data_IF_391383527679
#
_entry.id   IF_391383527679
#
_cell.length_a   1.000
_cell.length_b   1.000
_cell.length_c   1.000
_cell.angle_alpha   90.00
_cell.angle_beta   90.00
_cell.angle_gamma   90.00
#
_symmetry.space_group_name_H-M   'P 1'
#
loop_
_entity.id
_entity.type
_entity.pdbx_description
1 polymer ?
#
# COMPACT_ATOMS: atom_id res chain seq x y z
N UNK A 1 12.73 6.57 9.75
CA UNK A 1 11.85 6.61 10.89
C UNK A 1 10.26 5.99 10.66
N UNK A 2 9.81 5.05 10.72
CA UNK A 2 8.43 4.45 10.33
C UNK A 2 7.66 5.36 11.21
N UNK A 3 6.79 5.31 10.60
CA UNK A 3 4.88 5.82 11.68
C UNK A 3 4.49 4.65 11.28
N UNK A 4 4.54 3.79 12.81
CA UNK A 4 3.93 2.80 13.40
C UNK A 4 2.04 3.46 12.92
N UNK A 5 1.43 2.34 12.37
CA UNK A 5 0.01 2.58 12.22
C UNK A 5 -0.16 2.03 14.01
N UNK A 6 -1.46 2.50 14.09
CA UNK A 6 -1.93 1.77 15.34
C UNK A 6 -2.23 0.45 14.82
N UNK A 7 -2.37 -0.29 16.02
CA UNK A 7 -2.53 -2.06 16.00
C UNK A 7 -3.59 -1.80 16.24
N UNK A 8 -4.49 -2.69 15.45
CA UNK A 8 -5.78 -2.92 14.93
C UNK A 8 -6.82 -2.06 14.21
N UNK A 9 -5.99 -1.24 13.80
CA UNK A 9 -6.89 -0.16 12.99
C UNK A 9 -6.88 -0.48 11.26
N UNK A 10 -8.01 -0.44 10.91
CA UNK A 10 -8.59 -0.07 9.66
C UNK A 10 -7.73 0.81 8.51
N UNK A 11 -6.87 0.43 7.75
CA UNK A 11 -6.38 1.43 6.93
C UNK A 11 -7.08 1.74 5.74
N UNK A 12 -7.71 2.62 5.21
CA UNK A 12 -8.91 2.60 4.12
C UNK A 12 -7.04 3.30 2.93
N UNK A 13 -7.72 2.63 1.85
CA UNK A 13 -6.73 2.98 1.12
C UNK A 13 -7.64 2.95 -0.34
N UNK A 14 -7.52 4.35 -1.30
CA UNK A 14 -7.64 4.17 -2.99
C UNK A 14 -7.27 4.39 -4.13
N UNK A 15 -6.79 3.48 -4.24
CA UNK A 15 -6.55 3.63 -6.30
C UNK A 15 -6.97 4.00 -6.69
N UNK A 16 -6.97 5.23 -7.74
CA UNK A 16 -7.82 5.85 -8.50
C UNK A 16 -9.27 5.44 -8.51
N UNK A 17 -9.70 5.78 -7.40
CA UNK A 17 -10.83 5.70 -6.75
C UNK A 17 -11.13 4.73 -6.61
N UNK A 18 -10.99 3.93 -6.29
CA UNK A 18 -11.25 2.02 -5.55
C UNK A 18 -10.55 2.25 -4.63
N UNK A 19 -11.63 1.98 -3.54
CA UNK A 19 -11.37 1.64 -2.36
C UNK A 19 -11.64 0.40 -1.83
N UNK A 20 -10.29 0.16 -0.78
CA UNK A 20 -9.65 -0.99 -0.58
C UNK A 20 -9.51 -0.58 1.21
N UNK A 21 -9.87 -1.83 1.74
CA UNK A 21 -9.25 -1.68 3.62
C UNK A 21 -8.55 -2.93 3.57
N UNK A 22 -6.96 -2.29 4.08
CA UNK A 22 -5.88 -3.09 4.63
C UNK A 22 -6.04 -3.23 6.20
N UNK A 23 -5.94 -4.13 6.91
CA UNK A 23 -5.95 -4.19 8.13
C UNK A 23 -4.53 -4.13 8.73
N UNK A 24 -3.99 -3.39 9.62
CA UNK A 24 -2.61 -3.35 10.40
C UNK A 24 -2.39 -4.50 11.24
N UNK A 25 -1.01 -5.32 10.97
CA UNK A 25 -0.67 -6.13 11.85
C UNK A 25 0.76 -6.02 12.33
N UNK A 26 0.95 -5.12 13.34
CA UNK A 26 2.05 -4.36 14.59
C UNK A 26 2.55 -3.51 13.20
N UNK A 27 3.11 -3.11 12.77
CA UNK A 27 3.59 -2.16 11.88
C UNK A 27 3.44 -2.14 10.00
N UNK A 28 2.97 -3.42 9.72
CA UNK A 28 2.45 -3.54 8.24
C UNK A 28 1.15 -3.72 7.95
N UNK A 29 0.17 -2.69 7.33
CA UNK A 29 -0.63 -2.97 6.39
C UNK A 29 -0.32 -3.77 5.82
N UNK A 30 -1.71 -4.98 6.13
CA UNK A 30 -1.55 -6.25 5.06
C UNK A 30 -3.05 -6.41 4.77
N UNK A 31 -2.97 -6.73 3.00
CA UNK A 31 -4.54 -6.96 2.11
C UNK A 31 -4.94 -8.23 2.48
N UNK A 32 -6.32 -8.07 2.49
CA UNK A 32 -7.45 -9.62 2.85
C UNK A 32 -6.30 -10.47 1.78
N UNK A 33 -6.17 -11.60 2.86
CA UNK A 33 -6.26 -13.22 1.66
C UNK A 33 -6.69 -13.40 0.13
N UNK A 34 -5.94 -13.30 -0.03
CA UNK A 34 -6.30 -13.55 -2.00
C UNK A 34 -6.78 -12.29 -2.42
N UNK A 35 -6.66 -11.20 -1.85
CA UNK A 35 -6.65 -9.60 -2.58
C UNK A 35 -5.38 -9.19 -2.86
N UNK A 36 -4.17 -9.83 -2.75
CA UNK A 36 -2.87 -9.30 -2.90
C UNK A 36 -2.41 -8.71 -4.59
N UNK A 37 -2.87 -10.32 -5.30
CA UNK A 37 -2.67 -9.93 -6.53
C UNK A 37 -3.55 -9.30 -7.41
N UNK A 38 -4.60 -8.61 -6.86
CA UNK A 38 -5.70 -7.97 -7.29
C UNK A 38 -5.46 -6.30 -7.11
N UNK A 39 -4.82 -5.88 -6.27
CA UNK A 39 -4.02 -5.09 -5.45
C UNK A 39 -2.92 -4.61 -6.13
N UNK A 40 -2.10 -5.39 -6.35
CA UNK A 40 -0.54 -5.32 -7.13
C UNK A 40 -1.12 -4.94 -8.43
N UNK A 41 -2.19 -5.50 -9.36
CA UNK A 41 -2.60 -5.30 -10.92
C UNK A 41 -3.22 -3.73 -10.66
N UNK A 42 -3.51 -3.54 -9.86
CA UNK A 42 -4.39 -1.89 -9.41
C UNK A 42 -3.62 -0.78 -9.10
N UNK A 43 -2.29 -1.66 -8.34
CA UNK A 43 -1.30 -0.33 -8.70
C UNK A 43 -0.67 -0.45 -9.81
N UNK A 44 -0.41 -1.01 -10.29
CA UNK A 44 0.36 -1.14 -11.58
C UNK A 44 -0.21 -0.28 -12.79
N UNK A 45 -1.26 -0.46 -12.76
CA UNK A 45 -2.56 -0.20 -13.79
C UNK A 45 -2.68 1.54 -13.00
N UNK A 46 -2.65 2.18 -12.19
CA UNK A 46 -2.98 3.04 -11.08
C UNK A 46 -2.38 4.20 -11.29
N UNK A 47 -2.76 5.06 -10.92
CA UNK A 47 -1.72 6.43 -11.26
C UNK A 47 -1.37 7.32 -9.51
N UNK A 48 -2.27 7.07 -8.74
CA UNK A 48 -2.27 7.79 -7.75
C UNK A 48 -3.25 6.63 -6.83
N UNK A 49 -2.22 6.66 -5.49
CA UNK A 49 -2.84 5.74 -4.07
C UNK A 49 -2.99 6.91 -3.19
N UNK A 50 -3.72 6.86 -2.24
CA UNK A 50 -4.46 7.82 -0.75
C UNK A 50 -4.39 6.65 -0.09
N UNK A 51 -3.62 6.88 1.37
CA UNK A 51 -3.90 5.86 2.19
C UNK A 51 -4.16 6.45 3.07
N UNK A 52 -5.11 6.62 3.91
CA UNK A 52 -5.61 7.04 4.84
C UNK A 52 -5.94 5.63 6.31
N UNK A 53 -5.42 6.15 7.09
CA UNK A 53 -4.88 5.90 8.70
C UNK A 53 -4.92 6.49 9.84
N UNK A 54 -5.13 5.35 11.06
CA UNK A 54 -4.83 6.09 11.87
C UNK A 54 -3.13 5.81 12.79
N UNK A 55 -2.37 6.86 12.82
CA UNK A 55 -0.94 6.63 13.70
C UNK A 55 -1.10 5.88 15.04
N UNK A 56 -0.40 5.33 15.67
CA UNK A 56 -0.13 4.93 16.83
C UNK A 56 -0.36 5.55 18.16
N UNK A 57 -0.75 7.45 17.77
CA UNK A 57 -1.01 8.53 18.43
C UNK A 57 -2.15 8.95 18.17
N UNK A 58 -3.19 8.13 17.34
CA UNK A 58 -4.68 8.46 16.80
C UNK A 58 -4.50 9.86 16.28
N UNK A 59 -3.49 10.11 15.53
CA UNK A 59 -3.30 11.01 14.64
C UNK A 59 -3.74 10.47 13.51
N UNK A 60 -5.03 11.05 12.49
CA UNK A 60 -5.47 10.74 11.63
C UNK A 60 -4.26 11.02 10.24
N UNK A 61 -3.58 9.96 9.43
CA UNK A 61 -2.98 10.36 8.77
C UNK A 61 -3.52 10.26 6.67
N UNK A 62 -2.93 10.91 6.05
CA UNK A 62 -3.47 10.47 4.55
C UNK A 62 -2.33 11.17 3.84
N UNK A 63 -1.77 9.53 3.30
CA UNK A 63 -0.43 9.53 2.90
C UNK A 63 -0.87 9.52 1.07
N UNK A 64 -0.24 10.23 0.18
CA UNK A 64 -0.88 10.20 -1.21
C UNK A 64 0.72 9.61 -1.58
N UNK A 65 0.47 8.28 -2.68
CA UNK A 65 1.58 8.17 -3.18
C UNK A 65 1.31 8.10 -5.04
N UNK A 66 2.07 8.86 -5.50
CA UNK A 66 2.10 8.47 -7.03
C UNK A 66 2.62 7.21 -7.13
N UNK A 67 2.05 6.65 -8.08
CA UNK A 67 2.13 4.98 -8.54
C UNK A 67 2.72 5.67 -9.78
N UNK A 68 2.99 6.03 -10.60
CA UNK A 68 3.98 6.45 -11.46
C UNK A 68 5.34 6.22 -11.83
N UNK A 69 5.56 5.37 -11.94
CA UNK A 69 6.26 4.52 -12.32
C UNK A 69 6.77 3.15 -11.15
N UNK A 70 5.48 2.72 -10.62
CA UNK A 70 5.83 1.67 -10.22
C UNK A 70 5.87 0.41 -10.86
N UNK A 71 5.07 0.17 -11.69
CA UNK A 71 5.17 -0.98 -12.77
C UNK A 71 7.26 -0.97 -12.97
N UNK A 72 7.48 -0.13 -13.29
CA UNK A 72 9.34 -0.67 -14.05
C UNK A 72 9.86 -0.66 -12.80
N UNK A 73 9.34 -0.06 -11.77
CA UNK A 73 10.00 -0.43 -10.44
C UNK A 73 9.91 -1.81 -10.12
N UNK A 74 8.79 -2.67 -10.24
CA UNK A 74 8.18 -3.44 -9.93
C UNK A 74 9.05 -4.99 -10.54
N UNK A 75 8.86 -4.57 -11.83
CA UNK A 75 9.59 -5.83 -12.90
C UNK A 75 11.23 -5.21 -12.86
N UNK A 76 11.81 -4.18 -12.18
CA UNK A 76 13.18 -4.14 -11.76
C UNK A 76 13.29 -4.77 -10.48
N UNK A 77 13.01 -4.89 -9.65
CA UNK A 77 12.61 -5.99 -8.35
C UNK A 77 12.38 -6.75 -8.56
N UNK A 78 11.51 -7.95 -9.72
CA UNK A 78 11.69 -9.38 -10.30
C UNK A 78 12.88 -9.62 -11.26
N UNK A 79 12.84 -8.69 -11.75
CA UNK A 79 14.25 -8.59 -13.06
C UNK A 79 15.65 -8.89 -11.76
N UNK A 80 16.22 -8.08 -11.22
CA UNK A 80 17.41 -7.90 -10.54
C UNK A 80 17.40 -9.65 -9.91
N UNK A 81 16.60 -10.28 -9.82
CA UNK A 81 16.78 -11.37 -8.74
C UNK A 81 17.74 -12.23 -10.02
N UNK A 82 18.34 -11.42 -10.79
CA UNK A 82 19.52 -12.09 -11.40
C UNK A 82 20.69 -11.44 -11.40
N UNK A 83 21.13 -11.85 -10.34
CA UNK A 83 22.62 -11.46 -9.81
C UNK A 83 23.38 -11.57 -11.06
N UNK A 84 24.51 -10.45 -11.39
CA UNK A 84 25.37 -10.22 -12.21
C UNK A 84 26.50 -10.53 -11.49
#
# INVERSE_FOLDING_TARGET
AGYPFQEGSDINVDIDGKKYTLFTNNETALAYDGEDQLFIERMQNGKKMIVVGFSKRGTKTTDTYSLFGFTPAYETILGNSKCK
#
